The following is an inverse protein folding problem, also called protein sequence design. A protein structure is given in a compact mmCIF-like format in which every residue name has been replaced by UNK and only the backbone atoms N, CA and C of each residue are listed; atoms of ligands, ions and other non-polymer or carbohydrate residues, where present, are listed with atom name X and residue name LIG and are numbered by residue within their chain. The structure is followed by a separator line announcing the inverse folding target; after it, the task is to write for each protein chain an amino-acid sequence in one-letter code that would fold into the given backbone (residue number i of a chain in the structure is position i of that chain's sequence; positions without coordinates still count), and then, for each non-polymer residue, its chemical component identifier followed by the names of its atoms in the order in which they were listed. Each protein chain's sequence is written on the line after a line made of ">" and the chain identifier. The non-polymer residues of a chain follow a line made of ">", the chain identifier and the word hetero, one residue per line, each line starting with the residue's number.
data_IF_250882772424
#
_entry.id   IF_250882772424
#
_cell.length_a   1.000
_cell.length_b   1.000
_cell.length_c   1.000
_cell.angle_alpha   90.00
_cell.angle_beta   90.00
_cell.angle_gamma   90.00
#
_symmetry.space_group_name_H-M   'P 1'
#
loop_
_entity.id
_entity.type
_entity.pdbx_description
1 polymer ?
#
# COMPACT_ATOMS: atom_id res chain seq x y z
N UNK A 1 -15.17 -33.61 -17.95
CA UNK A 1 -16.50 -34.00 -16.91
C UNK A 1 -15.82 -32.78 -16.58
N UNK A 2 -17.21 -32.24 -17.05
CA UNK A 2 -17.14 -30.24 -16.49
C UNK A 2 -16.94 -30.15 -14.84
N UNK A 3 -16.64 -29.05 -14.58
CA UNK A 3 -15.92 -28.89 -13.58
C UNK A 3 -16.87 -28.53 -12.69
N UNK A 4 -17.87 -29.00 -11.67
CA UNK A 4 -18.69 -28.82 -10.87
C UNK A 4 -18.51 -27.78 -9.70
N UNK A 5 -18.91 -26.64 -9.33
CA UNK A 5 -18.81 -25.57 -8.67
C UNK A 5 -19.06 -25.99 -7.39
N UNK A 6 -17.86 -26.05 -6.48
CA UNK A 6 -17.88 -26.38 -4.44
C UNK A 6 -19.09 -25.73 -3.99
N UNK A 7 -20.18 -24.87 -4.71
CA UNK A 7 -21.40 -24.63 -4.09
C UNK A 7 -22.21 -25.31 -4.25
N UNK A 8 -21.99 -25.76 -5.76
CA UNK A 8 -23.60 -26.67 -5.82
C UNK A 8 -23.15 -28.78 -5.55
N UNK A 9 -21.86 -28.96 -5.33
CA UNK A 9 -21.77 -30.05 -4.56
C UNK A 9 -21.96 -29.67 -2.54
N UNK A 10 -21.66 -28.49 -2.47
CA UNK A 10 -22.29 -28.47 -0.88
C UNK A 10 -23.73 -28.06 -0.82
N UNK A 11 -24.07 -27.94 -1.65
CA UNK A 11 -26.10 -27.74 -1.98
C UNK A 11 -26.28 -29.09 -1.59
N UNK A 12 -25.77 -30.20 -2.70
CA UNK A 12 -26.11 -31.74 -2.63
C UNK A 12 -26.06 -32.09 -1.39
N UNK A 13 -24.91 -31.62 -0.99
CA UNK A 13 -24.24 -32.49 0.85
C UNK A 13 -24.91 -32.09 1.52
N UNK A 14 -25.85 -30.71 1.57
CA UNK A 14 -27.18 -30.22 2.13
C UNK A 14 -27.95 -31.30 2.52
N UNK A 15 -28.52 -31.25 1.30
CA UNK A 15 -29.99 -32.23 0.56
C UNK A 15 -29.56 -33.83 1.47
N UNK A 16 -28.44 -34.26 1.72
CA UNK A 16 -27.71 -35.50 1.81
C UNK A 16 -27.67 -35.31 3.46
N UNK A 17 -28.32 -34.64 4.16
CA UNK A 17 -27.84 -34.19 5.57
C UNK A 17 -26.54 -33.84 5.99
N UNK A 18 -25.24 -33.56 5.59
CA UNK A 18 -24.34 -32.84 6.00
C UNK A 18 -24.70 -31.11 6.81
N UNK A 19 -24.17 -31.26 8.33
CA UNK A 19 -24.47 -30.26 8.61
C UNK A 19 -23.77 -28.93 9.20
N UNK A 20 -22.60 -29.14 8.52
CA UNK A 20 -21.29 -28.34 8.47
C UNK A 20 -21.00 -27.27 7.79
N UNK A 21 -19.89 -25.92 8.17
CA UNK A 21 -20.32 -25.14 7.28
C UNK A 21 -19.46 -25.54 5.96
N UNK A 22 -19.66 -24.47 4.70
CA UNK A 22 -19.12 -24.68 3.30
C UNK A 22 -16.84 -24.96 3.74
N UNK A 23 -16.92 -24.18 4.19
CA UNK A 23 -15.70 -24.24 4.35
C UNK A 23 -15.04 -25.37 5.22
N UNK A 24 -15.86 -26.33 6.44
CA UNK A 24 -15.28 -27.28 6.63
C UNK A 24 -15.71 -28.44 6.25
N UNK A 25 -16.83 -28.65 5.43
CA UNK A 25 -16.50 -29.50 3.98
C UNK A 25 -15.82 -29.27 2.70
N UNK A 26 -14.97 -27.95 2.76
CA UNK A 26 -13.57 -28.11 1.86
C UNK A 26 -12.26 -28.73 2.67
N UNK A 27 -12.12 -28.13 3.73
CA UNK A 27 -11.19 -28.90 4.78
C UNK A 27 -11.37 -30.19 5.37
N UNK A 28 -12.44 -31.03 4.73
CA UNK A 28 -12.83 -32.16 5.06
C UNK A 28 -12.14 -33.19 3.34
N UNK A 29 -12.76 -32.77 2.37
CA UNK A 29 -12.31 -32.73 1.36
C UNK A 29 -10.99 -32.61 0.96
N UNK A 30 -10.10 -31.85 1.38
CA UNK A 30 -8.67 -31.46 1.22
C UNK A 30 -8.05 -32.41 2.40
N UNK A 31 -8.44 -32.83 3.64
CA UNK A 31 -8.08 -33.79 4.52
C UNK A 31 -7.87 -35.30 3.93
N UNK A 32 -9.07 -35.72 3.40
CA UNK A 32 -9.17 -36.81 2.04
C UNK A 32 -8.71 -37.30 1.02
N UNK A 33 -8.13 -35.63 0.64
CA UNK A 33 -7.31 -35.71 -0.82
C UNK A 33 -8.25 -36.01 -2.00
N UNK A 34 -9.31 -35.63 -1.40
CA UNK A 34 -10.72 -35.60 -2.92
C UNK A 34 -10.76 -34.65 -3.61
N UNK A 35 -10.14 -33.67 -3.06
CA UNK A 35 -9.66 -32.22 -4.13
C UNK A 35 -8.95 -31.89 -4.92
N UNK A 36 -8.75 -31.68 -5.82
CA UNK A 36 -7.53 -32.11 -6.96
C UNK A 36 -6.63 -30.95 -6.69
N UNK A 37 -5.51 -30.91 -6.50
CA UNK A 37 -4.24 -29.96 -5.97
C UNK A 37 -4.66 -29.22 -7.16
N UNK A 38 -4.82 -27.97 -7.29
CA UNK A 38 -4.90 -27.04 -8.24
C UNK A 38 -3.63 -26.91 -8.87
N UNK A 39 -3.49 -26.75 -9.56
CA UNK A 39 -1.75 -26.52 -10.41
C UNK A 39 -1.67 -25.09 -10.03
N UNK A 40 -0.93 -24.73 -9.44
CA UNK A 40 -0.29 -23.94 -8.55
C UNK A 40 -0.29 -23.16 -9.71
N UNK A 41 -0.68 -21.63 -10.05
CA UNK A 41 -0.31 -20.74 -10.78
C UNK A 41 0.76 -20.65 -10.53
N UNK A 42 1.99 -20.91 -11.83
CA UNK A 42 3.39 -20.35 -11.34
C UNK A 42 3.49 -18.99 -11.57
N UNK A 43 3.72 -18.64 -10.35
CA UNK A 43 4.19 -16.84 -10.32
C UNK A 43 4.83 -16.35 -11.25
N UNK A 44 4.12 -15.97 -11.96
CA UNK A 44 4.00 -15.09 -13.44
C UNK A 44 5.55 -13.97 -13.17
N UNK A 45 6.75 -14.74 -13.15
CA UNK A 45 7.84 -14.12 -13.31
C UNK A 45 7.87 -12.65 -14.49
N UNK A 46 7.80 -11.72 -13.86
CA UNK A 46 7.90 -10.61 -14.34
C UNK A 46 9.45 -10.62 -14.88
N UNK A 47 9.62 -10.74 -15.98
CA UNK A 47 11.08 -10.94 -16.71
C UNK A 47 11.62 -9.57 -16.94
N UNK A 48 10.56 -8.76 -16.67
CA UNK A 48 10.84 -6.95 -17.06
C UNK A 48 12.28 -6.71 -15.52
N UNK A 49 13.27 -6.63 -16.30
CA UNK A 49 13.98 -5.80 -15.55
C UNK A 49 13.57 -4.33 -15.46
N UNK A 50 13.12 -3.70 -14.37
CA UNK A 50 12.48 -2.38 -14.30
C UNK A 50 13.90 -1.73 -14.26
N UNK A 51 14.29 -0.75 -14.69
CA UNK A 51 15.68 0.20 -15.20
C UNK A 51 15.82 1.10 -13.71
N UNK A 52 16.83 0.67 -13.24
CA UNK A 52 17.19 1.26 -11.76
C UNK A 52 17.66 2.90 -11.67
N UNK A 53 16.59 3.45 -11.33
CA UNK A 53 16.30 4.92 -11.25
C UNK A 53 17.50 5.48 -10.43
N UNK A 54 18.19 6.29 -11.24
CA UNK A 54 19.96 6.51 -10.32
C UNK A 54 19.57 8.37 -9.82
N UNK A 55 18.49 8.82 -9.91
CA UNK A 55 18.20 10.03 -9.51
C UNK A 55 17.39 9.90 -8.42
N UNK A 56 17.52 10.99 -7.20
CA UNK A 56 16.79 11.12 -6.36
C UNK A 56 15.14 12.05 -6.74
N UNK A 57 14.24 11.51 -5.85
CA UNK A 57 12.83 12.13 -6.82
C UNK A 57 12.74 12.30 -8.32
N UNK A 58 13.26 11.38 -9.30
CA UNK A 58 12.69 11.40 -10.59
C UNK A 58 11.49 10.43 -10.56
N UNK A 59 10.95 9.79 -9.58
CA UNK A 59 10.17 9.16 -9.50
C UNK A 59 9.70 8.44 -7.66
N UNK A 60 8.59 9.21 -7.38
CA UNK A 60 7.79 8.44 -5.72
C UNK A 60 6.89 7.92 -6.24
N UNK A 61 6.68 7.00 -5.30
CA UNK A 61 5.45 6.05 -5.35
C UNK A 61 4.92 6.96 -3.69
N UNK A 62 3.37 7.38 -4.62
CA UNK A 62 2.57 7.33 -3.03
C UNK A 62 1.45 6.33 -2.81
N UNK A 63 1.09 6.18 -1.76
CA UNK A 63 -0.23 4.66 -1.53
C UNK A 63 -0.88 5.55 -0.33
N UNK A 64 -2.23 4.72 0.06
CA UNK A 64 -2.37 5.08 1.06
C UNK A 64 -3.26 3.69 1.35
N UNK A 65 -2.77 3.49 2.97
CA UNK A 65 -3.13 2.26 3.81
C UNK A 65 -3.62 2.42 5.20
N UNK A 66 -5.11 1.89 5.39
CA UNK A 66 -5.91 2.01 6.51
C UNK A 66 -4.85 1.78 7.30
N UNK A 67 -5.13 1.95 8.74
CA UNK A 67 -4.59 1.54 9.55
C UNK A 67 -5.50 0.52 10.49
N UNK A 68 -4.35 -0.71 11.01
CA UNK A 68 -5.41 -1.64 11.36
C UNK A 68 -6.31 -1.09 12.33
N UNK A 69 -7.73 -1.96 12.37
CA UNK A 69 -8.66 -1.95 13.42
C UNK A 69 -8.05 -2.20 14.91
N UNK A 70 -7.65 -3.52 14.86
CA UNK A 70 -6.85 -3.74 15.94
C UNK A 70 -5.83 -2.82 16.86
N UNK A 71 -5.00 -2.00 15.78
CA UNK A 71 -4.66 -0.70 16.55
C UNK A 71 -5.02 0.54 17.17
N UNK A 72 -6.64 0.24 17.19
CA UNK A 72 -7.20 1.87 17.65
C UNK A 72 -7.89 1.22 18.74
N UNK A 73 -7.87 2.38 19.77
CA UNK A 73 -8.03 2.64 20.94
C UNK A 73 -9.16 3.60 21.36
N UNK A 74 -9.58 3.38 22.79
CA UNK A 74 -10.56 4.47 23.09
C UNK A 74 -11.42 5.47 22.27
N UNK A 75 -11.96 6.41 22.58
CA UNK A 75 -12.86 7.39 21.81
C UNK A 75 -13.04 6.71 20.30
N UNK A 76 -11.92 7.01 19.54
CA UNK A 76 -11.81 6.73 18.07
C UNK A 76 -12.23 5.55 17.62
N UNK A 77 -11.72 4.48 18.45
CA UNK A 77 -12.62 2.74 18.26
C UNK A 77 -13.69 2.62 18.98
N UNK A 78 -14.65 3.48 19.81
CA UNK A 78 -15.98 3.77 20.16
C UNK A 78 -16.68 4.13 18.79
N UNK A 79 -16.47 5.22 18.65
CA UNK A 79 -16.83 6.05 17.18
C UNK A 79 -17.09 5.52 16.04
N UNK A 80 -16.25 3.97 15.59
CA UNK A 80 -16.42 3.40 14.41
C UNK A 80 -15.54 3.76 13.98
N UNK A 81 -14.30 5.24 14.14
CA UNK A 81 -13.84 5.62 12.92
C UNK A 81 -12.74 5.32 12.63
N UNK A 82 -11.91 5.23 11.29
CA UNK A 82 -10.69 4.96 10.79
C UNK A 82 -9.59 5.88 10.85
N UNK A 83 -8.64 5.79 10.60
CA UNK A 83 -7.29 6.34 10.19
C UNK A 83 -6.61 5.61 9.33
N UNK A 84 -6.16 6.74 8.20
CA UNK A 84 -5.46 6.66 7.05
C UNK A 84 -4.21 6.78 7.38
N UNK A 85 -3.16 5.95 6.69
CA UNK A 85 -1.46 6.22 6.52
C UNK A 85 -1.55 6.93 5.23
N UNK A 86 -0.73 8.31 4.66
CA UNK A 86 -0.25 7.78 3.32
C UNK A 86 1.06 7.67 3.46
N UNK A 87 1.42 6.97 2.56
CA UNK A 87 3.17 6.58 2.75
C UNK A 87 3.59 7.21 0.94
N UNK A 88 4.66 7.79 1.24
CA UNK A 88 5.86 7.87 0.12
C UNK A 88 7.21 7.72 0.37
N UNK A 89 7.35 7.35 -1.24
CA UNK A 89 8.58 6.47 -1.15
C UNK A 89 9.44 6.74 -2.68
N UNK A 90 10.54 7.51 -2.41
CA UNK A 90 11.16 7.83 -3.69
C UNK A 90 12.12 5.95 -4.09
N UNK A 91 12.02 5.96 -5.62
CA UNK A 91 12.37 4.60 -5.92
C UNK A 91 13.89 4.61 -6.24
N UNK A 92 14.69 5.51 -6.30
CA UNK A 92 16.01 5.33 -6.53
C UNK A 92 17.19 5.45 -4.91
N UNK A 93 16.62 6.02 -3.47
CA UNK A 93 17.09 6.44 -2.45
C UNK A 93 16.06 5.17 -1.42
N UNK A 94 15.20 4.66 -1.71
CA UNK A 94 14.15 4.28 -0.73
C UNK A 94 13.80 5.37 0.26
N UNK A 95 14.21 6.38 0.20
CA UNK A 95 13.69 7.35 1.26
C UNK A 95 12.29 7.42 1.56
N UNK A 96 11.86 7.57 2.67
CA UNK A 96 10.28 7.59 3.06
C UNK A 96 10.19 8.93 3.79
N UNK A 97 8.27 9.12 3.69
CA UNK A 97 7.52 9.97 4.10
C UNK A 97 6.45 9.32 4.41
N UNK A 98 6.03 9.87 5.89
CA UNK A 98 4.59 8.89 6.61
C UNK A 98 3.86 10.46 7.11
N UNK A 99 2.63 10.15 6.76
CA UNK A 99 1.64 10.75 7.62
C UNK A 99 0.01 10.50 7.81
N UNK A 100 -0.35 10.51 8.95
CA UNK A 100 -1.68 9.73 9.43
C UNK A 100 -2.87 11.07 8.62
N UNK A 101 -3.86 10.69 8.39
CA UNK A 101 -5.44 11.59 8.72
C UNK A 101 -6.46 10.49 9.35
N UNK A 102 -6.86 11.37 9.65
CA UNK A 102 -8.93 10.67 10.16
C UNK A 102 -9.67 10.70 8.93
N UNK A 103 -9.74 11.41 7.50
CA UNK A 103 -10.44 10.64 5.80
C UNK A 103 -9.46 10.63 5.28
N UNK A 104 -10.14 9.87 4.29
CA UNK A 104 -9.41 9.47 2.99
C UNK A 104 -10.01 10.10 1.68
N UNK A 105 -8.90 11.44 1.81
CA UNK A 105 -9.83 12.41 0.69
C UNK A 105 -8.98 13.07 -0.18
N UNK A 106 -9.06 13.85 -1.10
CA UNK A 106 -8.31 14.14 -2.27
C UNK A 106 -7.39 15.55 -1.48
N UNK A 107 -7.93 16.24 -0.73
CA UNK A 107 -8.24 17.06 0.60
C UNK A 107 -6.69 16.91 0.53
N UNK A 108 -6.84 15.96 2.09
CA UNK A 108 -5.17 15.43 2.69
C UNK A 108 -4.92 14.79 1.80
N UNK A 109 -4.70 14.21 0.62
CA UNK A 109 -3.84 13.80 -0.23
C UNK A 109 -2.39 15.50 -0.57
N UNK A 110 -3.83 16.38 -0.81
CA UNK A 110 -3.01 17.76 -0.91
C UNK A 110 -1.75 18.05 -0.03
N UNK A 111 -2.76 18.32 1.00
CA UNK A 111 -2.10 18.43 2.27
C UNK A 111 -0.75 17.43 2.71
N UNK A 112 -0.37 16.33 2.43
CA UNK A 112 0.41 14.95 2.47
C UNK A 112 1.40 15.45 1.54
N UNK A 113 1.07 16.04 -0.18
CA UNK A 113 1.79 16.13 -1.00
C UNK A 113 2.62 17.59 -0.53
N UNK A 114 2.17 18.72 0.22
CA UNK A 114 2.93 19.88 0.56
C UNK A 114 3.70 19.73 1.44
N UNK A 115 3.35 18.87 2.79
CA UNK A 115 4.27 17.98 3.74
C UNK A 115 5.49 17.25 2.89
N UNK A 116 5.20 16.14 1.87
CA UNK A 116 6.00 15.69 1.14
C UNK A 116 7.43 16.61 0.70
N UNK A 117 6.67 17.39 -0.01
CA UNK A 117 7.90 18.65 -0.75
C UNK A 117 8.84 19.12 0.19
N UNK A 118 8.21 19.64 1.48
CA UNK A 118 9.07 20.14 2.33
C UNK A 118 10.04 19.20 2.97
N UNK A 119 9.49 17.58 3.06
CA UNK A 119 10.48 16.66 3.70
C UNK A 119 11.50 16.32 3.00
N UNK A 120 11.17 15.77 1.73
CA UNK A 120 12.11 15.72 0.94
C UNK A 120 13.32 16.48 0.64
N UNK A 121 14.79 16.39 0.65
CA UNK A 121 15.72 17.00 0.29
C UNK A 121 15.98 16.96 -1.23
N UNK A 122 15.29 17.19 -1.94
CA UNK A 122 15.53 16.44 -3.48
C UNK A 122 14.36 17.39 -3.93
N UNK A 123 14.07 17.44 -5.88
CA UNK A 123 13.06 17.76 -6.17
C UNK A 123 12.57 16.53 -7.08
N UNK A 124 11.26 16.69 -6.67
CA UNK A 124 10.23 15.05 -7.26
C UNK A 124 9.98 15.90 -8.61
N UNK A 125 10.30 15.01 -9.44
CA UNK A 125 9.96 15.39 -10.82
C UNK A 125 8.22 14.50 -11.08
N UNK A 126 8.27 13.49 -10.37
CA UNK A 126 7.26 12.88 -10.96
C UNK A 126 6.51 11.50 -9.85
N UNK A 127 5.34 12.05 -9.61
CA UNK A 127 4.46 11.21 -8.66
C UNK A 127 4.29 9.89 -9.25
N UNK A 128 4.31 8.55 -8.58
CA UNK A 128 3.14 7.44 -9.22
C UNK A 128 2.26 7.19 -8.24
N UNK A 129 1.42 6.88 -8.08
CA UNK A 129 -0.20 6.48 -7.60
C UNK A 129 -0.90 5.35 -8.14
N UNK A 130 -1.50 5.10 -7.65
CA UNK A 130 -2.87 3.76 -8.30
C UNK A 130 -4.44 4.85 -8.25
N UNK A 131 -5.15 4.12 -8.86
CA UNK A 131 -6.07 4.88 -9.42
C UNK A 131 -7.07 5.23 -8.66
N UNK A 132 -7.24 5.22 -6.91
CA UNK A 132 -7.29 6.18 -5.59
C UNK A 132 -8.09 7.42 -6.58
N UNK A 133 -9.76 7.57 -5.79
CA UNK A 133 -10.73 8.74 -5.65
C UNK A 133 -9.72 9.79 -4.82
N UNK A 134 -8.64 9.75 -4.23
CA UNK A 134 -7.68 10.38 -3.70
C UNK A 134 -6.85 10.94 -4.17
N UNK A 135 -6.36 10.35 -5.25
CA UNK A 135 -5.54 10.74 -6.53
C UNK A 135 -6.12 11.68 -8.10
N UNK A 136 -7.39 10.95 -8.29
CA UNK A 136 -7.89 11.11 -9.39
C UNK A 136 -9.36 11.09 -9.87
N UNK A 137 -9.57 11.43 -10.70
CA UNK A 137 -10.77 11.83 -10.63
C UNK A 137 -11.27 10.63 -12.38
N UNK A 138 -10.10 10.39 -13.13
CA UNK A 138 -9.65 9.75 -13.90
C UNK A 138 -10.65 9.00 -15.38
N UNK A 139 -11.02 8.12 -14.04
CA UNK A 139 -11.92 6.74 -14.44
C UNK A 139 -13.09 6.83 -13.44
N UNK A 140 -13.55 8.38 -12.88
CA UNK A 140 -14.92 8.36 -12.01
C UNK A 140 -15.49 9.80 -12.73
N UNK A 141 -15.44 10.61 -13.33
CA UNK A 141 -15.77 11.73 -13.83
C UNK A 141 -14.82 12.41 -15.15
N UNK A 142 -15.73 12.50 -16.48
CA UNK A 142 -15.06 13.08 -17.45
C UNK A 142 -14.45 14.71 -17.42
N UNK A 143 -15.83 15.26 -16.53
CA UNK A 143 -16.03 16.44 -16.07
C UNK A 143 -14.94 17.31 -15.14
N UNK A 144 -14.69 16.29 -13.85
CA UNK A 144 -14.28 16.88 -13.11
C UNK A 144 -12.76 16.46 -12.60
N UNK A 145 -11.43 17.02 -12.37
CA UNK A 145 -10.35 17.17 -12.25
C UNK A 145 -10.42 17.03 -10.74
N UNK A 146 -9.56 16.25 -10.47
CA UNK A 146 -9.17 16.03 -8.46
C UNK A 146 -8.53 16.82 -8.17
N UNK A 147 -8.36 17.16 -7.26
CA UNK A 147 -7.65 18.15 -6.56
C UNK A 147 -6.58 17.91 -6.20
N UNK A 148 -6.11 16.82 -6.20
CA UNK A 148 -4.68 16.45 -5.69
C UNK A 148 -4.25 16.55 -7.67
N UNK A 149 -4.69 16.37 -8.95
CA UNK A 149 -3.80 16.30 -10.00
C UNK A 149 -3.74 17.91 -10.07
N UNK A 150 -4.96 18.44 -9.70
CA UNK A 150 -4.48 20.11 -10.08
C UNK A 150 -2.91 20.81 -9.49
N UNK A 151 -3.06 20.11 -7.89
CA UNK A 151 -1.33 20.22 -7.06
C UNK A 151 -0.71 20.40 -7.79
N UNK A 152 -0.76 18.76 -8.15
CA UNK A 152 0.53 18.44 -9.06
C UNK A 152 0.94 18.84 -10.41
N UNK A 153 0.13 19.55 -11.19
CA UNK A 153 0.12 20.16 -12.60
C UNK A 153 0.35 21.74 -11.93
N UNK A 154 -0.02 22.19 -10.98
CA UNK A 154 0.51 23.59 -10.50
C UNK A 154 2.04 23.54 -10.20
N UNK A 155 2.41 22.65 -9.57
CA UNK A 155 3.81 22.15 -8.85
C UNK A 155 4.96 22.03 -10.32
N UNK A 156 4.42 21.61 -11.52
CA UNK A 156 4.85 21.16 -12.35
C UNK A 156 5.71 19.58 -12.00
N UNK A 157 4.95 18.65 -11.43
CA UNK A 157 5.09 17.65 -11.16
C UNK A 157 4.48 16.56 -12.29
N UNK A 158 4.95 15.16 -12.77
CA UNK A 158 4.14 14.28 -13.72
C UNK A 158 3.56 13.74 -12.71
N UNK A 159 1.72 14.01 -12.91
CA UNK A 159 1.25 12.43 -12.19
C UNK A 159 1.07 11.39 -13.39
N UNK A 160 2.14 10.12 -12.78
CA UNK A 160 1.68 9.06 -13.54
C UNK A 160 0.90 7.89 -12.53
N UNK A 161 -0.43 7.48 -13.46
CA UNK A 161 -1.37 6.29 -12.76
C UNK A 161 -0.52 4.83 -13.51
N UNK A 162 -0.73 4.06 -12.25
CA UNK A 162 -0.65 2.63 -12.54
C UNK A 162 -1.61 2.04 -13.64
N UNK A 163 -1.21 1.51 -14.73
CA UNK A 163 -2.83 0.83 -15.28
C UNK A 163 -3.42 0.34 -14.35
N UNK A 164 -4.67 -0.20 -14.82
CA UNK A 164 -5.92 -1.07 -13.99
C UNK A 164 -5.12 -2.25 -13.96
N UNK A 165 -5.76 -2.98 -13.06
CA UNK A 165 -5.19 -4.18 -12.71
C UNK A 165 -3.82 -4.92 -12.36
N UNK A 166 -2.49 -3.97 -12.15
CA UNK A 166 -1.49 -3.88 -12.32
C UNK A 166 -0.57 -3.56 -11.44
N UNK A 167 -1.08 -4.37 -9.99
CA UNK A 167 -0.69 -3.80 -8.58
C UNK A 167 0.58 -3.71 -8.30
N UNK A 168 1.41 -4.57 -9.52
CA UNK A 168 3.08 -4.84 -8.81
C UNK A 168 4.03 -3.62 -9.69
N UNK A 169 3.43 -2.42 -10.31
CA UNK A 169 3.82 -1.21 -10.65
C UNK A 169 4.22 -0.17 -9.29
N UNK A 170 3.33 -0.45 -8.21
CA UNK A 170 3.32 0.15 -6.97
C UNK A 170 4.24 -0.76 -5.87
N UNK A 171 4.50 -2.14 -6.36
CA UNK A 171 4.92 -2.79 -5.15
C UNK A 171 6.11 -2.38 -4.37
N UNK A 172 7.06 -1.21 -4.74
CA UNK A 172 8.36 -0.72 -3.53
C UNK A 172 7.25 -0.29 -2.21
N UNK A 173 5.74 0.52 -2.73
CA UNK A 173 5.72 1.05 -1.35
C UNK A 173 4.40 0.22 -0.88
N UNK A 174 4.16 -0.62 -1.66
CA UNK A 174 3.56 -1.78 -0.86
C UNK A 174 4.19 -2.65 0.08
N UNK A 175 5.44 -3.22 -0.51
CA UNK A 175 6.33 -3.86 0.30
C UNK A 175 6.30 -3.16 1.67
N UNK A 176 6.79 -1.55 1.48
CA UNK A 176 7.25 -0.73 2.60
C UNK A 176 5.73 -0.78 3.65
N UNK A 177 4.38 -0.70 2.95
CA UNK A 177 3.33 -1.40 3.65
C UNK A 177 3.26 -2.64 4.76
N UNK A 178 3.64 -4.07 3.67
CA UNK A 178 3.98 -4.96 4.99
C UNK A 178 4.89 -4.82 5.99
N UNK A 179 5.95 -4.14 5.93
CA UNK A 179 7.15 -3.92 6.50
C UNK A 179 6.20 -3.23 8.13
N UNK A 180 5.75 -1.94 7.66
CA UNK A 180 5.24 -1.19 8.79
C UNK A 180 4.26 -2.07 9.65
N UNK A 181 3.46 -3.28 8.40
CA UNK A 181 2.32 -4.24 9.54
C UNK A 181 3.62 -4.38 10.71
N UNK A 182 4.89 -5.48 9.98
CA UNK A 182 5.41 -6.24 10.90
C UNK A 182 6.17 -5.46 12.14
N UNK A 183 6.81 -4.62 11.53
CA UNK A 183 7.52 -4.00 12.44
C UNK A 183 7.01 -1.93 13.58
N UNK A 184 5.87 -1.98 13.11
CA UNK A 184 4.74 -1.34 13.75
C UNK A 184 4.10 -0.98 14.07
N UNK A 185 2.83 -1.72 13.08
CA UNK A 185 0.86 -1.84 13.48
C UNK A 185 1.51 -3.38 14.14
N UNK A 186 2.42 -4.31 14.23
CA UNK A 186 1.55 -5.36 14.99
C UNK A 186 2.81 -5.12 16.14
N UNK A 187 2.94 -3.93 17.19
CA UNK A 187 2.81 -3.56 18.29
C UNK A 187 2.63 -2.20 18.79
N UNK A 188 2.08 -1.21 18.10
CA UNK A 188 1.42 -0.62 18.40
C UNK A 188 0.59 -0.17 18.59
N UNK A 189 -0.65 1.00 19.35
CA UNK A 189 -1.84 1.13 19.54
C UNK A 189 -2.01 2.77 19.18
N UNK A 190 -3.05 3.39 19.36
CA UNK A 190 -3.37 4.99 18.69
C UNK A 190 -4.53 4.90 19.31
N UNK A 191 -5.18 6.43 19.94
CA UNK A 191 -6.14 6.90 20.26
C UNK A 191 -7.04 7.95 19.92
N UNK A 192 -5.86 8.80 18.90
CA UNK A 192 -5.90 9.43 18.04
C UNK A 192 -5.14 9.82 16.82
N UNK A 193 -4.99 10.59 16.07
CA UNK A 193 -4.29 10.92 14.46
C UNK A 193 -3.26 11.23 14.98
N UNK A 194 -3.14 12.51 16.22
CA UNK A 194 -1.92 12.91 16.51
C UNK A 194 -0.78 12.17 17.34
N UNK A 195 -1.70 10.70 18.15
CA UNK A 195 -0.32 9.98 18.62
C UNK A 195 -0.31 9.08 17.28
N UNK A 196 -1.03 8.55 16.48
CA UNK A 196 -0.23 8.20 15.42
C UNK A 196 0.66 8.54 14.65
N UNK A 197 0.59 10.17 14.68
CA UNK A 197 1.43 11.07 13.57
C UNK A 197 2.86 10.95 14.67
N UNK A 198 3.23 11.08 15.90
CA UNK A 198 4.36 11.19 16.44
C UNK A 198 4.77 9.60 16.58
N UNK A 199 4.24 8.57 16.88
CA UNK A 199 4.87 7.36 16.51
C UNK A 199 5.19 7.01 15.00
N UNK A 200 4.45 7.49 13.90
CA UNK A 200 4.70 7.43 12.69
C UNK A 200 6.35 8.27 12.40
N UNK A 201 6.50 9.21 13.08
CA UNK A 201 7.71 10.01 12.84
C UNK A 201 8.87 9.37 13.72
N UNK A 202 8.66 8.78 14.38
CA UNK A 202 9.82 7.86 15.18
C UNK A 202 10.23 6.89 14.48
N UNK A 203 9.35 5.78 14.16
CA UNK A 203 9.29 5.25 13.19
C UNK A 203 10.08 5.28 11.44
N UNK A 204 9.60 6.75 10.95
CA UNK A 204 10.22 7.21 9.74
C UNK A 204 11.39 6.94 9.94
N UNK A 205 11.80 8.05 11.16
CA UNK A 205 13.36 8.11 11.57
C UNK A 205 14.21 6.17 11.29
N UNK A 206 13.75 5.66 12.21
CA UNK A 206 14.29 4.44 11.85
C UNK A 206 14.32 3.88 11.24
N UNK A 207 12.77 3.49 10.07
CA UNK A 207 13.38 3.20 8.44
C UNK A 207 13.84 3.50 7.65
N UNK A 208 13.92 5.17 8.01
CA UNK A 208 14.92 6.09 7.15
C UNK A 208 16.24 5.85 7.12
N UNK A 209 16.95 5.21 8.29
CA UNK A 209 18.01 4.67 8.63
C UNK A 209 18.51 3.08 9.02
N UNK A 210 17.69 2.77 8.36
CA UNK A 210 17.58 1.20 8.60
C UNK A 210 18.57 0.55 7.53
N UNK A 211 19.52 -0.24 7.39
CA UNK A 211 20.05 -1.20 6.00
C UNK A 211 19.15 -1.86 5.26
N UNK A 212 19.25 -2.20 3.96
CA UNK A 212 18.45 -2.19 3.36
C UNK A 212 19.65 -3.16 1.75
N UNK A 213 19.39 -5.00 2.15
CA UNK A 213 19.40 -5.53 1.39
C UNK A 213 19.59 -4.85 -0.65
N UNK A 214 18.67 -4.52 -0.54
CA UNK A 214 18.48 -3.77 -2.20
C UNK A 214 19.27 -2.36 -2.38
N UNK A 215 19.42 -1.59 -1.02
CA UNK A 215 20.29 -0.78 -1.18
C UNK A 215 21.75 -1.09 -1.23
N UNK A 216 22.34 -2.60 -1.47
CA UNK A 216 23.70 -3.15 -0.88
C UNK A 216 24.24 -3.00 0.78
N UNK A 217 22.94 -2.93 1.37
CA UNK A 217 22.87 -2.80 2.77
C UNK A 217 23.49 -1.10 3.06
N UNK A 218 23.07 -0.24 2.25
CA UNK A 218 23.04 0.86 2.89
C UNK A 218 21.65 1.54 3.39
N UNK A 219 21.58 1.98 4.29
CA UNK A 219 20.46 2.99 4.90
C UNK A 219 20.03 3.77 3.48
N UNK A 220 18.35 4.25 3.28
CA UNK A 220 17.69 5.35 2.77
C UNK A 220 18.70 6.92 2.49
N UNK A 221 19.09 7.13 3.96
CA UNK A 221 20.03 8.06 4.25
C UNK A 221 21.01 7.90 3.87
N UNK A 222 22.18 7.46 3.49
CA UNK A 222 23.21 6.83 3.26
C UNK A 222 23.71 7.02 1.51
N UNK A 223 22.14 6.19 1.15
CA UNK A 223 22.37 6.22 -0.51
C UNK A 223 21.88 7.12 -0.48
N UNK A 224 21.04 8.35 -0.34
CA UNK A 224 20.84 9.65 -0.75
C UNK A 224 22.76 10.47 -0.34
N UNK A 225 23.24 9.97 0.23
CA UNK A 225 24.81 11.04 0.78
C UNK A 225 25.48 10.89 -0.49
N UNK A 226 25.18 9.63 -1.05
CA UNK A 226 26.05 8.84 -2.32
C UNK A 226 25.84 9.94 -3.72
N UNK A 227 24.21 9.70 -3.98
CA UNK A 227 23.75 10.56 -5.03
C UNK A 227 24.07 12.06 -5.05
N UNK A 228 24.21 12.50 -3.83
CA UNK A 228 24.99 14.19 -3.86
C UNK A 228 25.81 14.49 -4.26
N UNK A 229 27.09 13.39 -4.51
CA UNK A 229 28.46 13.78 -4.54
C UNK A 229 28.76 13.37 -6.19
#
# INVERSE_FOLDING_TARGET
>A
MSGTDGIGVYAEARENGYRRSLSGMIYAAKRLGLTEKGKKKEPRRHTGQYPELLIPGEKVQIDVKEVPYSCLRGQILRDGKHLYQWTAIDECTRMRFMYGFEEHTPENSVKFLLMLIKAFPFKIQTIQTDNGAEFTYKYISDTEECSFDKALRKLGIRHKLIPPRTPWHNGKVERSHRNDQRYFYDWETFHNVEELNRKLAEHLIWSNNKPMRVLKDKSPIEKLAECRR
#
